data_IF_436814832470
#
_entry.id   IF_436814832470
#
_cell.length_a   1.000
_cell.length_b   1.000
_cell.length_c   1.000
_cell.angle_alpha   90.00
_cell.angle_beta   90.00
_cell.angle_gamma   90.00
#
_symmetry.space_group_name_H-M   'P 1'
#
loop_
_entity.id
_entity.type
_entity.pdbx_description
1 polymer ?
#
# COMPACT_ATOMS: atom_id res chain seq x y z
N UNK A 1 11.92 -2.50 16.70
CA UNK A 1 12.08 -2.67 15.27
C UNK A 1 12.24 -1.96 14.23
N UNK A 2 13.25 -1.36 13.54
CA UNK A 2 13.45 -0.55 12.16
C UNK A 2 12.95 -1.15 11.32
N UNK A 3 11.76 -0.95 10.54
CA UNK A 3 11.01 -1.16 9.18
C UNK A 3 12.33 -1.20 8.28
N UNK A 4 12.23 -1.71 7.46
CA UNK A 4 12.78 -1.73 5.84
C UNK A 4 12.20 -0.83 4.72
N UNK A 5 12.58 -0.41 4.21
CA UNK A 5 11.93 0.25 3.06
C UNK A 5 12.92 0.04 2.11
N UNK A 6 12.29 -0.95 1.13
CA UNK A 6 12.94 -1.06 -0.66
C UNK A 6 12.60 0.15 -1.29
N UNK A 7 13.85 0.85 -1.28
CA UNK A 7 13.64 2.23 -2.51
C UNK A 7 13.89 1.85 -4.15
N UNK A 8 13.34 1.79 -5.10
CA UNK A 8 13.16 1.31 -6.48
C UNK A 8 13.00 2.64 -7.34
N UNK A 9 14.03 3.26 -8.37
CA UNK A 9 14.10 3.94 -9.40
C UNK A 9 15.36 3.78 -9.95
N UNK A 10 15.18 4.20 -11.38
CA UNK A 10 16.61 3.67 -12.12
C UNK A 10 17.19 4.89 -12.27
N UNK A 11 17.17 5.91 -11.34
CA UNK A 11 18.29 7.06 -11.62
C UNK A 11 18.64 7.10 -10.13
N UNK A 12 20.08 6.38 -10.47
CA UNK A 12 20.77 6.57 -8.80
C UNK A 12 20.74 7.61 -7.98
N UNK A 13 20.59 9.38 -8.89
CA UNK A 13 20.38 10.47 -7.74
C UNK A 13 18.85 10.01 -7.23
N UNK A 14 18.10 9.77 -7.79
CA UNK A 14 16.73 9.19 -6.61
C UNK A 14 17.19 8.51 -5.36
N UNK A 15 17.63 7.75 -6.00
CA UNK A 15 17.52 6.57 -4.79
C UNK A 15 18.40 6.89 -4.08
N UNK A 16 19.36 7.44 -4.44
CA UNK A 16 20.80 8.22 -2.92
C UNK A 16 19.58 9.48 -1.94
N UNK A 17 19.21 9.95 -3.07
CA UNK A 17 18.45 11.39 -2.32
C UNK A 17 17.23 10.55 -1.22
N UNK A 18 16.17 9.40 -1.37
CA UNK A 18 15.03 8.47 -1.11
C UNK A 18 16.24 8.24 0.18
N UNK A 19 17.10 7.15 -0.17
CA UNK A 19 18.26 6.44 0.73
C UNK A 19 18.13 7.87 1.71
N UNK A 20 19.18 8.49 1.63
CA UNK A 20 19.45 9.66 3.26
C UNK A 20 18.78 9.95 3.32
N UNK A 21 17.56 10.47 3.16
CA UNK A 21 16.05 11.19 3.63
C UNK A 21 15.41 10.07 4.51
N UNK A 22 15.92 8.56 4.16
CA UNK A 22 15.02 7.80 5.11
C UNK A 22 15.88 7.31 6.09
N UNK A 23 16.91 7.00 5.78
CA UNK A 23 18.24 6.97 6.68
C UNK A 23 18.14 8.29 7.99
N UNK A 24 18.02 8.71 7.55
CA UNK A 24 17.88 10.02 8.53
C UNK A 24 16.97 10.19 9.58
N UNK A 25 15.62 9.49 9.43
CA UNK A 25 14.46 9.42 10.38
C UNK A 25 14.53 7.74 10.60
N UNK A 26 15.90 7.36 10.94
CA UNK A 26 16.46 5.96 11.03
C UNK A 26 15.82 4.42 10.70
N UNK A 27 14.75 4.63 9.24
CA UNK A 27 14.94 3.37 8.46
C UNK A 27 15.58 2.52 8.16
N UNK A 28 15.73 1.67 7.94
CA UNK A 28 16.89 0.67 7.28
C UNK A 28 16.70 0.10 5.76
N UNK A 29 17.52 1.09 4.78
CA UNK A 29 17.06 1.34 3.43
C UNK A 29 17.71 -0.08 2.80
N UNK A 30 17.06 -0.77 1.68
CA UNK A 30 17.27 -1.60 0.39
C UNK A 30 16.85 -0.84 -0.36
N UNK A 31 17.78 -0.92 -1.84
CA UNK A 31 17.90 -0.22 -3.17
C UNK A 31 17.80 -1.08 -3.92
N UNK A 32 17.62 -0.87 -5.21
CA UNK A 32 17.00 -1.58 -6.52
C UNK A 32 17.18 -0.62 -7.89
N UNK A 33 17.73 -0.92 -8.55
CA UNK A 33 17.63 -0.07 -9.67
C UNK A 33 16.85 -0.52 -11.32
N UNK A 34 16.21 -1.66 -10.42
CA UNK A 34 15.52 -1.89 -11.44
C UNK A 34 14.37 -2.66 -11.30
N UNK A 35 13.09 -3.40 -12.00
CA UNK A 35 12.15 -3.72 -11.30
C UNK A 35 12.08 -5.53 -11.20
N UNK A 36 13.01 -6.20 -11.52
CA UNK A 36 13.72 -7.31 -11.68
C UNK A 36 14.72 -7.79 -10.28
N UNK A 37 15.20 -6.69 -9.81
CA UNK A 37 15.54 -6.97 -8.67
C UNK A 37 14.83 -6.51 -7.22
N UNK A 38 13.93 -5.61 -7.57
CA UNK A 38 13.24 -5.50 -6.72
C UNK A 38 12.46 -6.22 -6.34
N UNK A 39 11.84 -7.09 -7.16
CA UNK A 39 11.08 -8.53 -7.26
C UNK A 39 11.55 -9.49 -6.35
N UNK A 40 13.25 -9.78 -6.87
CA UNK A 40 14.12 -10.48 -6.11
C UNK A 40 14.18 -10.40 -4.72
N UNK A 41 14.34 -8.78 -4.05
CA UNK A 41 14.79 -8.79 -3.07
C UNK A 41 13.57 -8.57 -2.18
N UNK A 42 12.26 -8.55 -2.53
CA UNK A 42 10.96 -8.89 -2.27
C UNK A 42 10.22 -10.10 -1.79
N UNK A 43 10.68 -11.23 -2.66
CA UNK A 43 10.43 -12.41 -2.82
C UNK A 43 11.24 -13.10 -1.60
N UNK A 44 12.46 -12.67 -1.19
CA UNK A 44 13.24 -13.14 -0.17
C UNK A 44 13.30 -12.40 1.18
N UNK A 45 11.65 -11.91 1.24
CA UNK A 45 11.38 -11.10 2.27
C UNK A 45 12.35 -10.42 3.35
N UNK A 46 13.01 -9.05 2.46
CA UNK A 46 13.94 -8.73 2.87
C UNK A 46 13.39 -7.06 2.92
N UNK A 47 12.24 -6.78 2.49
CA UNK A 47 11.35 -5.62 3.02
C UNK A 47 9.95 -5.34 3.54
N UNK A 48 9.91 -4.46 4.34
CA UNK A 48 8.46 -4.33 4.54
C UNK A 48 7.87 -3.13 4.10
N UNK A 49 8.27 -2.36 3.26
CA UNK A 49 7.79 -1.54 2.35
C UNK A 49 8.33 -1.15 0.73
N UNK A 50 7.97 -0.87 -0.31
CA UNK A 50 8.30 -0.49 -1.70
C UNK A 50 7.78 1.17 -1.95
N UNK A 51 9.09 1.95 -1.88
CA UNK A 51 8.98 2.97 -2.62
C UNK A 51 9.04 3.02 -3.94
N UNK A 52 8.31 3.23 -4.82
CA UNK A 52 8.44 2.43 -6.38
C UNK A 52 8.13 3.17 -7.57
N UNK A 53 9.28 3.74 -8.02
CA UNK A 53 9.35 4.39 -9.29
C UNK A 53 7.93 4.20 -10.54
N UNK A 54 7.44 4.94 -10.99
CA UNK A 54 7.04 4.30 -12.14
C UNK A 54 7.42 4.63 -13.32
N UNK A 55 8.01 5.10 -13.56
CA UNK A 55 8.60 5.75 -15.05
C UNK A 55 10.63 4.63 -15.09
N UNK A 56 10.16 3.57 -15.34
CA UNK A 56 11.15 2.60 -15.25
C UNK A 56 11.62 1.85 -16.58
N UNK A 57 12.98 2.05 -17.30
CA UNK A 57 12.99 0.55 -18.47
C UNK A 57 12.65 -0.47 -18.07
N UNK A 58 12.14 -1.10 -19.37
CA UNK A 58 12.06 -2.65 -19.57
C UNK A 58 10.86 -3.38 -18.48
N UNK A 59 10.52 -2.85 -17.35
CA UNK A 59 10.23 -3.37 -16.52
C UNK A 59 9.14 -1.97 -16.09
N UNK A 60 7.89 -1.62 -16.41
CA UNK A 60 7.53 -0.26 -15.33
C UNK A 60 7.45 -0.80 -13.71
N UNK A 61 6.97 0.80 -13.02
CA UNK A 61 6.30 0.27 -11.78
C UNK A 61 5.05 -0.56 -11.80
N UNK A 62 3.96 -0.22 -12.48
CA UNK A 62 2.73 -0.39 -12.26
C UNK A 62 3.10 -2.42 -12.59
N UNK A 63 3.62 -2.99 -13.49
CA UNK A 63 3.91 -4.19 -13.93
C UNK A 63 4.89 -4.78 -12.70
N UNK A 64 5.76 -4.03 -11.59
CA UNK A 64 6.13 -4.17 -10.16
C UNK A 64 5.10 -4.97 -9.45
N UNK A 65 4.52 -3.72 -9.44
CA UNK A 65 3.65 -3.59 -8.37
C UNK A 65 2.55 -4.95 -8.59
N UNK A 66 2.02 -5.26 -9.65
CA UNK A 66 0.97 -6.28 -9.98
C UNK A 66 1.82 -7.31 -9.98
N UNK A 67 2.64 -7.57 -10.11
CA UNK A 67 3.24 -8.87 -10.29
C UNK A 67 3.68 -9.11 -8.32
N UNK A 68 4.21 -7.88 -7.35
CA UNK A 68 4.10 -7.96 -6.07
C UNK A 68 2.54 -8.62 -5.56
N UNK A 69 1.54 -7.71 -5.84
CA UNK A 69 0.25 -8.23 -5.35
C UNK A 69 -0.11 -9.30 -5.83
N UNK A 70 -0.22 -9.79 -6.71
CA UNK A 70 -0.70 -11.28 -7.54
C UNK A 70 0.03 -12.25 -6.88
N UNK A 71 1.20 -11.88 -6.26
CA UNK A 71 2.12 -13.49 -5.29
C UNK A 71 1.85 -13.45 -3.89
N UNK A 72 1.45 -14.58 -3.46
CA UNK A 72 1.22 -14.70 -2.15
C UNK A 72 2.22 -14.58 -1.12
N UNK A 73 3.57 -14.31 -1.48
CA UNK A 73 4.35 -14.47 -1.15
C UNK A 73 4.60 -12.81 -0.10
N UNK A 74 4.12 -12.24 -1.52
CA UNK A 74 4.27 -10.93 -1.22
C UNK A 74 3.55 -9.87 -1.46
N UNK A 75 2.30 -10.16 -1.69
CA UNK A 75 0.95 -9.50 -2.31
C UNK A 75 0.62 -8.25 -0.92
N UNK A 76 1.34 -8.86 0.89
CA UNK A 76 1.06 -8.18 1.80
C UNK A 76 2.06 -7.20 2.18
N UNK A 77 2.92 -6.83 1.42
CA UNK A 77 4.21 -6.00 1.17
C UNK A 77 3.26 -4.34 0.55
N UNK A 78 3.29 -3.49 1.43
CA UNK A 78 2.96 -2.06 0.82
C UNK A 78 3.81 -1.74 0.22
N UNK A 79 3.08 -0.89 -1.30
CA UNK A 79 3.82 -0.54 -2.30
C UNK A 79 3.23 0.94 -2.54
N UNK A 80 3.95 2.03 -2.35
CA UNK A 80 3.99 3.08 -2.68
C UNK A 80 4.30 3.75 -4.09
N UNK A 81 3.77 4.20 -4.82
CA UNK A 81 4.11 4.72 -5.82
C UNK A 81 4.72 6.06 -5.80
N UNK A 82 5.97 6.04 -6.59
CA UNK A 82 6.72 7.37 -6.73
C UNK A 82 7.32 7.82 -8.02
N UNK A 83 6.37 9.29 -8.65
CA UNK A 83 6.12 9.21 -9.85
C UNK A 83 5.79 10.63 -10.32
N UNK A 84 6.38 11.23 -10.81
CA UNK A 84 6.17 12.45 -12.07
C UNK A 84 4.85 12.87 -12.40
N UNK A 85 4.24 11.38 -13.05
CA UNK A 85 2.89 11.78 -13.30
C UNK A 85 1.78 11.81 -12.10
N UNK A 86 0.86 12.67 -12.69
CA UNK A 86 -0.14 13.67 -11.90
C UNK A 86 -1.51 13.27 -12.17
N UNK A 87 -1.21 12.92 -13.27
CA UNK A 87 -2.69 12.55 -14.12
C UNK A 87 -3.62 11.77 -13.60
N UNK A 88 -4.71 12.26 -13.11
CA UNK A 88 -6.00 11.12 -12.35
C UNK A 88 -6.25 9.46 -12.87
N UNK A 89 -5.93 9.41 -14.79
CA UNK A 89 -5.59 8.30 -15.28
C UNK A 89 -4.19 7.70 -14.35
N UNK A 90 -3.36 8.24 -14.31
CA UNK A 90 -2.08 7.92 -14.20
C UNK A 90 -2.58 7.01 -12.13
N UNK A 91 -3.35 7.59 -11.71
CA UNK A 91 -3.69 7.04 -10.39
C UNK A 91 -4.97 6.30 -10.40
N UNK A 92 -5.38 6.00 -11.47
CA UNK A 92 -6.34 4.97 -11.49
C UNK A 92 -5.62 3.36 -11.64
N UNK A 93 -4.83 3.75 -12.50
CA UNK A 93 -4.12 2.42 -13.08
C UNK A 93 -3.11 2.35 -12.31
N UNK A 94 -2.01 3.35 -11.18
CA UNK A 94 -1.86 2.25 -9.86
C UNK A 94 -2.79 1.54 -8.79
N UNK A 95 -3.71 2.08 -8.72
CA UNK A 95 -4.92 1.71 -7.96
C UNK A 95 -4.79 0.16 -8.51
N UNK A 96 -5.43 0.06 -10.13
CA UNK A 96 -5.47 -1.11 -10.45
C UNK A 96 -4.67 -2.28 -10.64
N UNK A 97 -3.25 -1.61 -10.44
CA UNK A 97 -2.24 -2.50 -10.40
C UNK A 97 -1.74 -2.98 -8.98
N UNK A 98 -2.71 -1.97 -7.61
CA UNK A 98 -3.04 -2.57 -6.56
C UNK A 98 -1.62 -1.61 -5.76
N UNK A 99 -1.69 -0.70 -5.97
CA UNK A 99 -0.77 0.31 -4.63
C UNK A 99 -1.32 0.82 -3.79
N UNK A 100 -0.83 0.80 -2.75
CA UNK A 100 -1.66 0.96 -1.64
C UNK A 100 -1.58 2.67 -1.30
N UNK A 101 -1.06 3.43 -2.19
CA UNK A 101 -0.27 4.96 -1.86
C UNK A 101 0.27 5.68 -3.04
N UNK A 102 0.47 6.87 -2.89
CA UNK A 102 1.20 7.45 -4.17
C UNK A 102 1.49 8.50 -3.44
N UNK A 103 2.87 9.12 -4.21
CA UNK A 103 4.01 10.41 -3.60
C UNK A 103 4.26 11.22 -5.04
N UNK A 104 4.01 12.02 -5.33
CA UNK A 104 3.76 13.05 -6.45
C UNK A 104 5.44 13.39 -6.42
N UNK A 105 6.38 13.46 -7.56
CA UNK A 105 7.73 14.16 -7.45
C UNK A 105 7.59 15.22 -7.92
N UNK A 106 8.26 16.68 -7.10
CA UNK A 106 9.53 16.52 -6.07
C UNK A 106 8.31 15.91 -5.31
N UNK A 107 9.11 15.22 -3.97
CA UNK A 107 8.63 14.19 -3.41
C UNK A 107 9.22 15.03 -1.72
N UNK A 108 7.58 15.50 -1.53
CA UNK A 108 8.29 16.03 0.17
C UNK A 108 8.64 15.05 1.25
N UNK A 109 9.46 15.44 2.12
CA UNK A 109 9.97 14.87 3.18
C UNK A 109 9.03 14.61 4.73
N UNK A 110 8.12 15.35 4.25
CA UNK A 110 6.76 15.62 5.75
C UNK A 110 5.85 14.48 5.06
N UNK A 111 5.79 14.29 3.70
CA UNK A 111 4.54 13.71 3.09
C UNK A 111 5.64 11.89 2.98
N UNK A 112 6.36 12.16 2.52
CA UNK A 112 7.01 10.23 2.18
C UNK A 112 7.33 10.29 4.06
N UNK A 113 7.88 10.53 5.01
CA UNK A 113 8.04 10.30 6.26
C UNK A 113 6.71 9.59 6.99
N UNK A 114 5.61 10.79 6.46
CA UNK A 114 4.10 10.09 6.97
C UNK A 114 3.87 8.83 6.62
N UNK A 115 3.52 8.98 5.50
CA UNK A 115 3.19 7.43 4.79
C UNK A 115 3.82 6.49 5.41
N UNK A 116 5.45 6.64 4.93
CA UNK A 116 6.03 5.12 5.46
C UNK A 116 5.91 4.99 6.80
N UNK A 117 5.76 6.07 7.64
CA UNK A 117 5.44 5.46 9.38
C UNK A 117 4.18 4.92 9.74
N UNK A 118 3.35 5.29 8.34
CA UNK A 118 1.84 5.09 8.84
C UNK A 118 1.68 3.04 8.20
N UNK A 119 2.22 3.02 6.92
CA UNK A 119 2.14 1.93 6.70
C UNK A 119 3.46 0.74 7.18
N UNK A 120 4.21 1.24 8.03
CA UNK A 120 5.48 0.69 8.35
C UNK A 120 4.60 0.20 9.90
N UNK A 121 3.70 0.91 10.27
CA UNK A 121 2.46 0.60 11.14
C UNK A 121 1.43 -0.39 11.22
N UNK A 122 0.73 -0.37 9.97
CA UNK A 122 -0.06 -1.19 9.70
C UNK A 122 0.26 -2.44 9.28
N UNK A 123 1.74 -2.50 8.78
CA UNK A 123 2.84 -3.40 8.16
C UNK A 123 2.52 -4.34 9.56
N UNK A 124 3.54 -3.99 10.22
CA UNK A 124 3.86 -4.74 11.99
C UNK A 124 2.71 -5.13 12.15
N UNK A 125 1.34 -4.74 12.67
CA UNK A 125 0.15 -4.95 13.00
C UNK A 125 -0.28 -6.10 12.17
N UNK A 126 -0.19 -6.03 11.01
CA UNK A 126 -0.76 -7.18 9.85
C UNK A 126 0.37 -8.37 10.16
N UNK A 127 1.34 -8.28 10.03
CA UNK A 127 2.62 -9.27 10.50
C UNK A 127 2.10 -9.75 12.00
N UNK A 128 1.58 -9.22 13.12
CA UNK A 128 1.42 -9.49 14.33
C UNK A 128 0.12 -10.84 13.96
N UNK A 129 -1.01 -10.01 13.52
CA UNK A 129 -1.84 -11.01 13.36
C UNK A 129 -1.72 -12.20 12.43
N UNK A 130 -1.09 -12.23 11.76
CA UNK A 130 -0.69 -12.82 10.63
C UNK A 130 -0.16 -14.48 11.39
N UNK A 131 0.89 -13.89 12.17
CA UNK A 131 1.58 -14.52 13.24
C UNK A 131 1.06 -15.50 13.82
N UNK A 132 0.05 -14.43 14.51
CA UNK A 132 -0.81 -14.88 15.86
C UNK A 132 -1.74 -16.29 14.92
N UNK A 133 -2.79 -15.78 14.22
CA UNK A 133 -3.32 -16.87 13.23
C UNK A 133 -2.63 -18.35 13.15
N UNK A 134 -1.36 -17.78 12.24
CA UNK A 134 -0.88 -19.63 12.31
C UNK A 134 -0.51 -20.21 13.38
N UNK A 135 0.13 -19.69 14.79
CA UNK A 135 0.59 -20.39 15.71
C UNK A 135 -1.04 -21.08 16.23
N UNK A 136 -2.25 -20.24 16.15
CA UNK A 136 -3.38 -20.82 16.69
C UNK A 136 -3.59 -22.23 15.57
N UNK A 137 -3.21 -22.02 14.54
CA UNK A 137 -3.90 -23.24 13.29
C UNK A 137 -2.86 -24.26 14.05
N UNK A 138 -1.73 -24.50 14.50
CA UNK A 138 -0.66 -25.55 14.76
C UNK A 138 -0.70 -25.83 16.11
N UNK A 139 -1.30 -24.72 16.80
CA UNK A 139 -1.93 -25.53 18.42
C UNK A 139 -3.47 -26.08 18.34
N UNK A 140 -4.44 -26.45 17.26
CA UNK A 140 -5.36 -26.54 16.96
C UNK A 140 -6.33 -25.90 17.36
N UNK A 141 -6.10 -24.52 18.03
CA UNK A 141 -6.96 -23.79 18.61
C UNK A 141 -8.01 -23.15 17.59
N UNK A 142 -9.35 -23.28 16.93
CA UNK A 142 -9.67 -22.45 15.99
C UNK A 142 -10.17 -21.64 16.88
N UNK A 143 -9.90 -20.04 16.55
CA UNK A 143 -10.34 -19.18 17.44
C UNK A 143 -11.36 -18.76 16.57
N UNK A 144 -12.98 -18.75 16.68
CA UNK A 144 -13.76 -18.32 15.29
C UNK A 144 -14.08 -16.84 15.45
N UNK A 145 -13.51 -16.01 17.04
CA UNK A 145 -13.09 -14.90 16.31
C UNK A 145 -12.39 -13.84 15.16
N UNK A 146 -11.08 -14.90 14.96
CA UNK A 146 -10.12 -14.88 14.20
C UNK A 146 -10.85 -15.29 12.70
N UNK A 147 -11.39 -15.97 12.16
CA UNK A 147 -12.51 -16.50 11.21
C UNK A 147 -13.39 -14.58 10.91
N UNK A 148 -14.10 -14.59 11.93
CA UNK A 148 -14.94 -13.73 11.98
C UNK A 148 -14.50 -12.20 11.66
N UNK A 149 -13.03 -12.05 11.83
CA UNK A 149 -12.39 -10.44 11.94
C UNK A 149 -12.09 -10.94 10.06
N UNK A 150 -11.63 -12.12 9.86
CA UNK A 150 -11.06 -12.18 8.36
C UNK A 150 -12.36 -12.62 7.47
N UNK A 151 -13.81 -12.58 7.92
CA UNK A 151 -14.39 -12.23 7.00
C UNK A 151 -14.98 -11.27 6.67
N UNK A 152 -15.16 -10.51 8.07
CA UNK A 152 -15.71 -8.93 7.99
C UNK A 152 -14.99 -8.27 7.35
N UNK A 153 -13.54 -8.46 7.08
CA UNK A 153 -13.00 -7.61 6.24
C UNK A 153 -13.54 -7.72 4.76
N UNK A 154 -14.21 -8.58 4.66
CA UNK A 154 -14.85 -8.45 2.90
C UNK A 154 -16.44 -7.75 3.10
N UNK A 155 -16.37 -6.94 4.70
CA UNK A 155 -18.15 -6.32 3.77
C UNK A 155 -17.58 -5.00 4.92
N UNK A 156 -17.34 -4.29 4.59
CA UNK A 156 -17.00 -2.46 4.57
C UNK A 156 -18.14 -1.62 5.04
N UNK A 157 -18.61 -1.32 6.27
CA UNK A 157 -18.97 0.37 6.01
C UNK A 157 -18.59 1.21 5.73
N UNK A 158 -18.80 1.83 4.87
CA UNK A 158 -18.29 3.03 4.65
C UNK A 158 -19.53 4.04 4.80
N UNK A 159 -18.97 5.28 6.01
CA UNK A 159 -19.43 6.42 6.14
C UNK A 159 -19.20 7.32 5.72
N UNK A 160 -20.10 7.98 4.74
CA UNK A 160 -19.95 9.40 3.71
C UNK A 160 -20.55 10.22 4.68
N UNK A 161 -19.65 11.53 4.62
CA UNK A 161 -20.50 12.97 5.11
C UNK A 161 -20.00 13.64 4.22
N UNK A 162 -21.41 14.39 3.93
CA UNK A 162 -21.03 15.40 2.75
C UNK A 162 -22.20 16.34 2.79
N UNK A 163 -22.10 18.11 2.96
CA UNK A 163 -22.73 18.57 2.96
C UNK A 163 -23.57 18.93 1.22
N UNK A 164 -23.15 18.76 0.50
CA UNK A 164 -24.31 18.31 -1.12
C UNK A 164 -24.67 16.94 -1.21
N UNK A 165 -26.15 17.08 -1.03
CA UNK A 165 -26.67 15.67 -1.49
C UNK A 165 -26.20 15.20 -2.78
N UNK A 166 -26.05 16.02 -3.51
CA UNK A 166 -25.57 15.58 -5.74
C UNK A 166 -24.20 15.15 -5.50
N UNK A 167 -23.74 15.27 -4.10
CA UNK A 167 -21.88 14.56 -3.89
C UNK A 167 -22.30 13.03 -3.52
N UNK A 168 -23.54 12.96 -2.42
CA UNK A 168 -23.52 12.27 -2.08
C UNK A 168 -24.55 11.15 -2.71
N UNK A 169 -25.34 11.23 -3.44
CA UNK A 169 -25.97 10.45 -4.61
C UNK A 169 -25.11 9.61 -5.42
N UNK A 170 -24.13 10.76 -5.74
CA UNK A 170 -22.70 10.36 -7.07
C UNK A 170 -22.21 9.61 -6.47
N UNK A 171 -21.62 9.61 -5.65
CA UNK A 171 -20.54 8.88 -4.44
C UNK A 171 -21.09 7.42 -4.38
N UNK A 172 -22.09 7.30 -3.90
CA UNK A 172 -23.02 5.77 -3.45
C UNK A 172 -23.20 5.18 -4.84
N UNK A 173 -23.16 5.76 -5.80
CA UNK A 173 -24.18 5.20 -7.14
C UNK A 173 -22.75 4.71 -7.51
N UNK A 174 -21.78 5.34 -7.18
CA UNK A 174 -20.34 4.33 -7.92
C UNK A 174 -20.00 3.31 -6.91
N UNK A 175 -20.05 3.35 -5.71
CA UNK A 175 -19.68 2.79 -4.87
C UNK A 175 -20.71 1.41 -4.89
N UNK A 176 -22.00 1.41 -5.37
CA UNK A 176 -22.83 0.18 -5.98
C UNK A 176 -22.78 -0.14 -7.07
N UNK A 177 -22.29 0.51 -8.18
CA UNK A 177 -22.24 0.06 -9.01
C UNK A 177 -20.80 -0.77 -9.56
N UNK A 178 -19.93 -1.18 -7.98
CA UNK A 178 -18.48 -1.98 -7.89
C UNK A 178 -19.13 -3.21 -7.28
N UNK A 179 -20.20 -3.63 -6.75
CA UNK A 179 -20.68 -4.48 -6.28
C UNK A 179 -20.40 -5.79 -6.98
N UNK A 180 -20.12 -5.63 -8.51
CA UNK A 180 -20.79 -7.00 -9.41
C UNK A 180 -19.06 -7.26 -9.57
N UNK A 181 -18.03 -6.58 -9.31
CA UNK A 181 -16.98 -7.04 -9.43
C UNK A 181 -15.66 -7.64 -8.39
N UNK A 182 -16.10 -8.83 -7.80
CA UNK A 182 -15.38 -9.47 -6.88
C UNK A 182 -13.81 -9.68 -7.09
N UNK A 183 -12.98 -8.82 -7.98
CA UNK A 183 -11.87 -8.81 -7.68
C UNK A 183 -11.42 -7.48 -7.01
N UNK A 184 -12.12 -6.39 -7.02
CA UNK A 184 -11.85 -4.92 -6.29
C UNK A 184 -11.83 -5.16 -5.13
N UNK A 185 -12.71 -5.82 -4.33
CA UNK A 185 -13.17 -5.73 -2.87
C UNK A 185 -11.35 -6.02 -2.14
N UNK A 186 -10.29 -6.43 -2.21
CA UNK A 186 -9.07 -6.15 -1.83
C UNK A 186 -8.41 -5.37 -1.66
N UNK A 187 -8.70 -3.74 -2.30
CA UNK A 187 -8.04 -2.72 -2.40
C UNK A 187 -8.25 -1.50 -1.80
N UNK A 188 -9.70 -1.02 -1.38
CA UNK A 188 -10.59 -0.03 -1.08
C UNK A 188 -9.74 -0.02 0.59
N UNK A 189 -8.46 0.57 0.81
CA UNK A 189 -8.08 1.10 1.81
C UNK A 189 -8.10 2.66 1.97
N UNK A 190 -9.43 2.84 1.01
CA UNK A 190 -9.78 4.54 1.33
C UNK A 190 -9.95 4.94 2.71
N UNK A 191 -9.09 5.38 4.10
CA UNK A 191 -8.80 5.77 4.74
C UNK A 191 -9.57 7.39 4.38
N UNK A 192 -10.70 7.03 4.45
CA UNK A 192 -11.92 8.74 4.54
C UNK A 192 -11.43 8.95 6.23
N UNK A 193 -10.50 9.60 6.69
CA UNK A 193 -10.17 9.97 8.18
C UNK A 193 -11.09 11.82 7.91
N UNK A 194 -12.33 11.53 8.16
CA UNK A 194 -12.92 12.85 8.71
C UNK A 194 -13.39 13.03 9.46
N UNK A 195 -12.19 13.51 10.64
CA UNK A 195 -12.38 14.54 11.62
C UNK A 195 -13.55 15.71 11.67
N UNK A 196 -15.15 15.48 12.90
CA UNK A 196 -15.86 16.08 13.02
C UNK A 196 -16.20 15.90 14.24
N UNK A 197 -15.21 16.71 14.71
CA UNK A 197 -16.18 18.29 15.68
C UNK A 197 -16.20 19.36 15.26
N UNK A 198 -17.74 19.71 15.09
CA UNK A 198 -17.68 21.12 15.53
C UNK A 198 -19.35 21.16 15.51
N UNK A 199 -19.93 21.43 17.10
CA UNK A 199 -20.56 21.71 17.26
C UNK A 199 -21.58 23.48 16.28
#
# INVERSE_FOLDING_TARGET
MTARVLVVDDVPANVKLLEARLSAEYFDVATAMCGADALAICAKAECDIVLLDVMMPDMDGFEVCRRLKSNPATHHIPVVMVTALDQPSDRVAGLEAGADDFLTKPVSDVALIARVRSLARLKMMTDELRMRALTSKEIGIQNPELEAIAEAGKAGHILMVDDRASSYERLASMLRSEEHTSELQSHLNLVCRLLLEKK
#
